data_IF_209670264114
#
_entry.id   IF_209670264114
#
_cell.length_a   1.000
_cell.length_b   1.000
_cell.length_c   1.000
_cell.angle_alpha   90.00
_cell.angle_beta   90.00
_cell.angle_gamma   90.00
#
_symmetry.space_group_name_H-M   'P 1'
#
loop_
_entity.id
_entity.type
_entity.pdbx_description
1 polymer ?
#
# COMPACT_ATOMS: atom_id res chain seq x y z
N UNK A 1 0.94 -2.94 -22.80
CA UNK A 1 1.21 -2.11 -21.89
C UNK A 1 1.26 -2.06 -19.89
N UNK A 2 2.42 -2.03 -19.43
CA UNK A 2 2.55 -2.50 -18.00
C UNK A 2 1.76 -2.00 -17.07
N UNK A 3 1.48 -2.54 -15.98
CA UNK A 3 0.29 -1.63 -15.23
C UNK A 3 0.75 -0.35 -14.56
N UNK A 4 0.02 0.83 -13.85
CA UNK A 4 0.75 1.95 -13.65
C UNK A 4 1.13 1.84 -12.25
N UNK A 5 2.29 2.41 -12.09
CA UNK A 5 3.17 1.90 -10.66
C UNK A 5 2.88 3.38 -10.14
N UNK A 6 2.54 3.19 -8.62
CA UNK A 6 2.46 4.59 -8.10
C UNK A 6 3.31 4.29 -6.86
N UNK A 7 4.04 5.15 -6.39
CA UNK A 7 5.22 5.38 -5.34
C UNK A 7 4.36 5.78 -3.85
N UNK A 8 4.61 4.70 -2.82
CA UNK A 8 4.43 4.19 -1.28
C UNK A 8 5.31 4.86 -0.49
N UNK A 9 5.62 6.17 0.34
CA UNK A 9 6.31 6.88 1.01
C UNK A 9 5.85 6.88 2.42
N UNK A 10 6.84 6.24 3.35
CA UNK A 10 6.21 5.70 4.41
C UNK A 10 7.63 6.14 5.90
N UNK A 11 7.45 6.75 6.87
CA UNK A 11 8.56 6.51 8.27
C UNK A 11 8.29 5.29 8.68
N UNK A 12 9.43 4.37 8.62
CA UNK A 12 9.50 3.60 9.94
C UNK A 12 10.59 3.68 10.91
N UNK A 13 10.79 3.08 12.48
CA UNK A 13 12.02 3.05 13.29
C UNK A 13 13.09 2.58 12.55
N UNK A 14 14.39 3.19 12.67
CA UNK A 14 15.32 3.11 11.93
C UNK A 14 16.20 1.48 12.07
N UNK A 15 15.85 0.70 13.31
CA UNK A 15 16.26 -0.58 13.20
C UNK A 15 15.79 -1.37 12.60
N UNK A 16 13.78 -1.03 12.37
CA UNK A 16 13.30 -1.93 11.09
C UNK A 16 13.69 -1.88 9.60
N UNK A 17 14.19 -0.79 9.33
CA UNK A 17 14.55 -0.47 8.21
C UNK A 17 15.51 -1.09 7.61
N UNK A 18 16.89 -1.27 8.61
CA UNK A 18 18.24 -1.79 8.98
C UNK A 18 18.24 -3.35 8.43
N UNK A 19 17.03 -3.97 9.10
CA UNK A 19 16.57 -5.63 9.36
C UNK A 19 16.13 -5.74 8.19
N UNK A 20 14.87 -5.15 7.73
CA UNK A 20 14.46 -5.35 6.88
C UNK A 20 15.41 -5.15 5.52
N UNK A 21 16.70 -4.28 4.99
CA UNK A 21 17.27 -4.26 3.94
C UNK A 21 18.48 -5.41 4.11
N UNK A 22 18.73 -5.76 5.55
CA UNK A 22 19.66 -7.05 5.58
C UNK A 22 18.68 -8.23 4.77
N UNK A 23 17.35 -8.30 5.40
CA UNK A 23 16.67 -9.18 5.45
C UNK A 23 16.32 -9.47 3.53
N UNK A 24 16.13 -8.41 3.25
CA UNK A 24 16.02 -8.34 1.41
C UNK A 24 16.96 -9.16 1.11
N UNK A 25 18.50 -8.52 1.14
CA UNK A 25 19.76 -8.96 0.76
C UNK A 25 20.01 -10.55 0.89
N UNK A 26 19.86 -10.88 1.87
CA UNK A 26 20.18 -12.51 2.61
C UNK A 26 19.17 -13.32 1.43
N UNK A 27 17.97 -13.20 1.46
CA UNK A 27 16.69 -13.49 0.41
C UNK A 27 17.06 -13.45 -0.88
N UNK A 28 17.65 -12.56 -1.20
CA UNK A 28 17.85 -12.51 -2.77
C UNK A 28 16.64 -11.56 -3.45
N UNK A 29 15.80 -10.86 -2.90
CA UNK A 29 14.26 -10.35 -2.72
C UNK A 29 14.62 -8.59 -2.95
N UNK A 30 14.15 -8.01 -3.79
CA UNK A 30 13.98 -6.92 -4.22
C UNK A 30 12.88 -6.49 -2.79
N UNK A 31 13.19 -4.76 -2.17
CA UNK A 31 13.00 -4.21 -1.46
C UNK A 31 11.46 -4.04 -1.66
N UNK A 32 11.22 -3.70 -3.18
CA UNK A 32 9.62 -3.22 -3.34
C UNK A 32 8.60 -4.65 -3.49
N UNK A 33 9.35 -6.07 -4.27
CA UNK A 33 8.83 -7.09 -4.12
C UNK A 33 8.07 -7.41 -2.92
N UNK A 34 9.19 -7.10 -1.64
CA UNK A 34 9.01 -7.86 -0.36
C UNK A 34 7.97 -6.98 -0.03
N UNK A 35 8.01 -5.56 0.34
CA UNK A 35 7.05 -4.97 0.34
C UNK A 35 5.44 -5.44 -0.18
N UNK A 36 5.54 -5.33 -1.66
CA UNK A 36 4.35 -5.54 -2.20
C UNK A 36 3.78 -6.71 -1.37
N UNK A 37 4.29 -7.77 -1.37
CA UNK A 37 4.17 -9.23 -1.05
C UNK A 37 3.73 -9.02 0.76
N UNK A 38 4.20 -8.35 1.58
CA UNK A 38 3.67 -7.70 2.74
C UNK A 38 2.46 -7.14 2.87
N UNK A 39 2.41 -5.49 1.75
CA UNK A 39 0.96 -5.42 1.86
C UNK A 39 -0.02 -5.88 1.21
N UNK A 40 0.22 -6.98 0.44
CA UNK A 40 -0.98 -7.92 0.15
C UNK A 40 -1.69 -9.00 1.05
N UNK A 41 -0.21 -9.65 1.71
CA UNK A 41 -0.51 -10.28 2.85
C UNK A 41 -1.62 -9.51 3.89
N UNK A 42 -1.12 -8.67 4.38
CA UNK A 42 -1.85 -7.59 5.29
C UNK A 42 -3.02 -6.87 4.69
N UNK A 43 -3.66 -7.16 3.82
CA UNK A 43 -4.49 -6.64 3.20
C UNK A 43 -6.01 -7.89 2.96
N UNK A 44 -5.09 -8.92 3.12
CA UNK A 44 -6.00 -10.68 2.49
C UNK A 44 -6.24 -10.74 4.04
N UNK A 45 -4.84 -10.68 5.10
CA UNK A 45 -5.48 -10.95 6.68
C UNK A 45 -6.57 -10.34 7.12
N UNK A 46 -6.73 -8.84 6.46
CA UNK A 46 -8.11 -8.21 7.27
C UNK A 46 -9.61 -7.76 6.01
N UNK A 47 -9.19 -8.87 5.01
CA UNK A 47 -10.38 -9.36 4.12
C UNK A 47 -10.49 -7.73 3.53
N UNK A 48 -9.63 -6.49 3.31
CA UNK A 48 -9.88 -5.49 2.80
C UNK A 48 -9.88 -5.85 1.28
N UNK A 49 -10.45 -5.53 0.30
CA UNK A 49 -10.80 -5.48 -1.22
C UNK A 49 -9.49 -5.04 -1.75
N UNK A 50 -8.13 -5.60 -2.65
CA UNK A 50 -6.96 -5.12 -3.51
C UNK A 50 -7.67 -4.85 -4.26
N UNK A 51 -8.69 -3.55 -4.84
CA UNK A 51 -9.27 -2.83 -6.07
C UNK A 51 -8.68 -1.82 -6.09
N UNK A 52 -8.51 -1.85 -8.02
CA UNK A 52 -7.52 -1.01 -8.51
C UNK A 52 -8.37 -0.03 -8.87
N UNK A 53 -9.34 0.34 -8.40
CA UNK A 53 -10.24 1.54 -8.51
C UNK A 53 -9.95 2.59 -7.42
N UNK A 54 -9.89 3.70 -7.96
CA UNK A 54 -9.91 5.15 -7.44
C UNK A 54 -10.68 5.03 -5.80
N UNK A 55 -9.87 4.93 -4.20
CA UNK A 55 -10.78 5.58 -3.49
C UNK A 55 -11.44 7.00 -3.75
N UNK A 56 -12.31 6.76 -4.23
CA UNK A 56 -13.57 7.76 -4.00
C UNK A 56 -13.60 8.28 -2.82
N UNK A 57 -12.76 9.35 -2.04
CA UNK A 57 -13.46 10.19 -0.94
C UNK A 57 -15.02 10.61 -1.19
N UNK A 58 -15.38 10.16 -0.46
CA UNK A 58 -16.89 10.53 -0.55
C UNK A 58 -16.44 12.29 0.13
N UNK A 59 -17.14 13.10 -0.49
CA UNK A 59 -17.05 14.19 -0.08
C UNK A 59 -18.59 14.54 0.55
N UNK A 60 -18.36 14.77 1.71
CA UNK A 60 -19.79 14.76 2.24
C UNK A 60 -20.69 15.34 1.34
N UNK A 61 -22.02 15.00 1.80
CA UNK A 61 -23.48 15.56 1.14
C UNK A 61 -23.54 16.80 1.56
N UNK A 62 -23.58 17.86 0.45
CA UNK A 62 -24.08 19.26 0.94
C UNK A 62 -25.46 19.24 -0.27
N UNK A 63 -26.27 18.71 1.00
CA UNK A 63 -27.71 18.89 0.87
C UNK A 63 -28.01 20.49 0.22
N UNK A 64 -29.08 20.13 -0.87
CA UNK A 64 -29.52 21.49 -1.29
C UNK A 64 -30.54 21.01 -1.69
N UNK A 65 -31.70 21.32 -1.48
CA UNK A 65 -33.04 20.91 -1.77
C UNK A 65 -32.90 22.28 -2.34
N UNK A 66 -33.97 22.59 -3.69
CA UNK A 66 -35.71 22.86 -3.63
C UNK A 66 -35.08 24.07 -4.39
N UNK A 67 -35.93 24.88 -4.84
CA UNK A 67 -37.59 24.66 -5.18
C UNK A 67 -37.85 24.07 -6.46
#
# INVERSE_FOLDING_TARGET
MGKPIREVRGRIPQDLKIAFEVACARLEVSQANALEDAIREWLLNRSLPISEQPLEVESAKKTSSSP
#
